data_IF_532229077061
#
_entry.id   IF_532229077061
#
_cell.length_a   1.000
_cell.length_b   1.000
_cell.length_c   1.000
_cell.angle_alpha   90.00
_cell.angle_beta   90.00
_cell.angle_gamma   90.00
#
_symmetry.space_group_name_H-M   'P 1'
#
loop_
_entity.id
_entity.type
_entity.pdbx_description
1 polymer ?
#
# COMPACT_ATOMS: atom_id res chain seq x y z
N UNK A 1 -1.57 -4.41 15.16
CA UNK A 1 -2.47 -4.24 14.13
C UNK A 1 -1.96 -3.32 13.03
N UNK A 2 -2.01 -3.26 11.86
CA UNK A 2 -1.53 -2.45 10.82
C UNK A 2 -2.38 -1.54 10.42
N UNK A 3 -2.85 -0.56 11.35
CA UNK A 3 -3.19 0.97 11.31
C UNK A 3 -3.13 1.66 9.90
N UNK A 4 -1.59 1.35 9.00
CA UNK A 4 -1.88 2.26 7.97
C UNK A 4 -2.44 1.89 6.84
N UNK A 5 -2.94 0.10 6.54
CA UNK A 5 -4.04 -0.23 5.70
C UNK A 5 -5.13 -0.28 5.85
N UNK A 6 -5.48 0.47 6.96
CA UNK A 6 -7.11 1.27 7.50
C UNK A 6 -6.77 2.74 7.01
N UNK A 7 -5.92 3.32 6.35
CA UNK A 7 -5.83 4.53 6.19
C UNK A 7 -5.93 4.33 4.81
N UNK A 8 -6.09 3.03 3.69
CA UNK A 8 -6.17 2.91 2.42
C UNK A 8 -7.46 1.91 1.87
N UNK A 9 -8.13 3.05 1.41
CA UNK A 9 -9.55 3.29 0.67
C UNK A 9 -9.48 1.83 -0.61
N UNK A 10 -9.97 1.13 -0.79
CA UNK A 10 -9.98 0.15 -1.96
C UNK A 10 -11.28 -0.02 -2.22
N UNK A 11 -11.81 0.72 -3.43
CA UNK A 11 -12.86 0.30 -4.10
C UNK A 11 -13.03 -0.83 -5.31
N UNK A 12 -13.50 -1.52 -5.78
CA UNK A 12 -13.94 -2.90 -6.26
C UNK A 12 -15.00 -2.04 -7.09
N UNK A 13 -14.49 -2.84 -8.48
CA UNK A 13 -16.25 -2.46 -9.52
C UNK A 13 -16.29 -3.62 -10.80
N UNK A 14 -16.96 -4.83 -11.15
CA UNK A 14 -16.58 -5.04 -12.55
C UNK A 14 -16.87 -4.34 -13.56
N UNK A 15 -16.66 -4.57 -15.05
CA UNK A 15 -17.24 -3.96 -15.54
C UNK A 15 -16.64 -4.86 -17.29
N UNK A 16 -17.74 -5.06 -18.27
CA UNK A 16 -17.20 -5.86 -19.13
C UNK A 16 -16.36 -6.89 -19.18
N UNK A 17 -16.55 -7.80 -17.74
CA UNK A 17 -16.20 -8.98 -17.51
C UNK A 17 -14.73 -8.31 -17.29
N UNK A 18 -13.66 -7.52 -16.50
CA UNK A 18 -13.00 -6.79 -15.75
C UNK A 18 -13.12 -6.73 -14.52
N UNK A 19 -12.54 -6.58 -13.64
CA UNK A 19 -12.65 -5.70 -12.81
C UNK A 19 -11.47 -4.71 -12.56
N UNK A 20 -12.10 -4.06 -11.76
CA UNK A 20 -11.45 -2.90 -11.93
C UNK A 20 -11.14 -2.09 -9.97
N UNK A 21 -9.88 -2.30 -9.97
CA UNK A 21 -9.50 -1.96 -8.61
C UNK A 21 -9.32 -0.83 -8.89
N UNK A 22 -9.70 0.46 -7.68
CA UNK A 22 -9.24 1.76 -7.50
C UNK A 22 -8.70 2.07 -6.39
N UNK A 23 -7.08 2.10 -5.76
CA UNK A 23 -6.46 2.21 -4.52
C UNK A 23 -6.30 3.65 -4.24
N UNK A 24 -6.96 4.38 -3.46
CA UNK A 24 -6.79 5.50 -2.88
C UNK A 24 -5.98 5.60 -1.26
N UNK A 25 -4.69 5.84 -1.32
CA UNK A 25 -3.81 5.71 -0.58
C UNK A 25 -3.86 7.21 0.63
N UNK A 26 -3.87 7.51 1.48
CA UNK A 26 -3.94 9.15 2.33
C UNK A 26 -3.57 8.14 3.75
N UNK A 27 -2.53 7.80 3.97
CA UNK A 27 -1.31 7.10 4.57
C UNK A 27 -0.40 8.65 4.84
N UNK A 28 -0.88 9.34 6.23
CA UNK A 28 -0.16 10.40 7.12
C UNK A 28 1.54 10.05 6.45
N UNK A 29 1.77 10.98 6.63
CA UNK A 29 3.58 11.10 6.22
C UNK A 29 4.66 10.77 7.21
N UNK A 30 4.23 11.44 8.75
CA UNK A 30 4.67 11.47 10.08
C UNK A 30 4.75 10.45 10.55
N UNK A 31 3.21 9.44 10.30
CA UNK A 31 2.82 8.42 11.14
C UNK A 31 3.67 6.83 10.19
N UNK A 32 3.96 7.50 8.83
CA UNK A 32 5.12 6.44 8.06
C UNK A 32 5.96 6.65 8.51
N UNK A 33 6.96 8.29 8.76
CA UNK A 33 8.13 8.49 9.28
C UNK A 33 8.44 8.13 10.70
N UNK A 34 7.35 7.91 11.33
CA UNK A 34 7.91 7.21 12.85
C UNK A 34 7.61 5.87 13.36
N UNK A 35 7.21 5.13 11.94
CA UNK A 35 6.89 3.76 11.91
C UNK A 35 8.25 3.26 11.70
N UNK A 36 8.66 3.96 10.34
CA UNK A 36 10.12 4.00 9.87
C UNK A 36 10.90 4.01 10.54
N UNK A 37 11.72 4.88 11.45
CA UNK A 37 11.93 5.05 12.27
C UNK A 37 12.22 4.16 13.05
N UNK A 38 11.01 3.88 13.23
CA UNK A 38 11.34 2.89 14.94
C UNK A 38 11.38 1.64 14.63
N UNK A 39 11.37 1.47 13.47
CA UNK A 39 11.95 -0.49 12.91
C UNK A 39 12.88 -0.07 12.73
N UNK A 40 14.06 0.82 12.07
CA UNK A 40 15.32 1.61 11.56
C UNK A 40 15.86 1.31 13.19
N UNK A 41 15.16 2.09 14.17
CA UNK A 41 15.84 2.04 15.36
C UNK A 41 16.28 0.68 16.33
N UNK A 42 14.86 -0.30 15.68
CA UNK A 42 15.20 -1.39 16.19
C UNK A 42 16.51 -1.95 15.81
N UNK A 43 16.59 -1.83 14.53
CA UNK A 43 17.26 -2.30 14.00
C UNK A 43 19.44 -2.10 14.25
N UNK A 44 19.26 -0.76 14.65
CA UNK A 44 20.40 0.39 15.30
C UNK A 44 21.10 0.62 13.79
N UNK A 45 20.02 0.95 12.78
CA UNK A 45 20.31 1.76 11.41
C UNK A 45 19.49 2.69 10.59
N UNK A 46 19.68 3.70 12.03
CA UNK A 46 18.91 4.99 11.42
C UNK A 46 19.10 5.76 10.15
N UNK A 47 19.29 5.93 9.56
CA UNK A 47 19.51 6.77 8.48
C UNK A 47 18.51 7.04 7.74
N UNK A 48 18.66 8.82 7.06
CA UNK A 48 17.32 9.28 6.44
C UNK A 48 17.07 8.77 4.91
N UNK A 49 18.19 8.31 4.23
CA UNK A 49 17.74 7.71 2.74
C UNK A 49 16.59 6.20 3.50
N UNK A 50 17.61 5.77 4.04
CA UNK A 50 17.18 4.38 5.13
C UNK A 50 15.12 4.58 5.41
N UNK A 51 15.09 5.44 6.04
CA UNK A 51 14.05 6.04 6.65
C UNK A 51 12.90 6.12 5.50
N UNK A 52 13.61 6.60 4.13
CA UNK A 52 12.47 7.03 2.93
C UNK A 52 12.24 6.09 1.99
N UNK A 53 13.36 4.67 2.17
CA UNK A 53 13.18 3.86 1.37
C UNK A 53 12.17 2.64 2.52
N UNK A 54 12.60 2.89 3.74
CA UNK A 54 11.28 1.98 4.18
C UNK A 54 9.95 2.38 4.37
N UNK A 55 9.32 4.07 4.58
CA UNK A 55 8.39 4.69 4.57
C UNK A 55 7.08 4.20 2.67
N UNK A 56 8.29 4.06 1.99
CA UNK A 56 7.66 3.51 0.33
C UNK A 56 6.96 2.22 0.81
N UNK A 57 8.38 1.23 1.43
CA UNK A 57 7.92 -0.12 1.20
C UNK A 57 6.82 -0.15 2.67
N UNK A 58 6.76 0.16 3.56
CA UNK A 58 5.41 0.22 4.41
C UNK A 58 4.37 0.58 3.41
N UNK A 59 3.86 1.62 3.30
CA UNK A 59 3.44 2.15 2.35
C UNK A 59 2.74 1.09 1.26
N UNK A 60 3.53 0.28 0.55
CA UNK A 60 3.17 -0.43 -0.44
C UNK A 60 3.01 -1.48 0.25
N UNK A 61 3.10 -2.48 1.39
CA UNK A 61 2.75 -3.30 2.25
C UNK A 61 1.37 -2.79 2.42
N UNK A 62 0.83 -1.78 2.74
CA UNK A 62 -0.44 -1.44 3.51
C UNK A 62 -1.46 -1.23 2.53
N UNK A 63 -0.84 -0.80 1.35
CA UNK A 63 -1.70 -0.79 -0.29
C UNK A 63 -1.89 -2.46 -0.34
N UNK A 64 -0.92 -3.30 -0.56
CA UNK A 64 -1.18 -4.32 -0.89
C UNK A 64 -1.82 -5.53 -0.12
N UNK A 65 -1.79 -5.12 1.46
CA UNK A 65 -2.93 -5.96 2.12
C UNK A 65 -4.21 -5.48 2.11
N UNK A 66 -4.30 -4.14 1.98
CA UNK A 66 -5.64 -3.69 2.08
C UNK A 66 -6.24 -4.16 0.65
N UNK A 67 -5.14 -4.25 -0.60
CA UNK A 67 -6.11 -4.79 -1.52
C UNK A 67 -6.54 -6.62 -1.70
N UNK A 68 -5.24 -6.79 -1.11
CA UNK A 68 -5.72 -8.58 -0.81
C UNK A 68 -7.18 -9.00 0.12
N UNK A 69 -7.52 -7.90 0.72
CA UNK A 69 -8.99 -8.18 1.88
C UNK A 69 -10.08 -7.19 1.24
N UNK A 70 -9.85 -6.28 0.37
CA UNK A 70 -10.78 -6.10 -0.10
C UNK A 70 -11.26 -6.60 -2.11
N UNK A 71 -10.38 -6.68 -1.91
CA UNK A 71 -10.78 -6.97 -3.85
C UNK A 71 -9.30 -8.25 -3.78
N UNK A 72 -9.11 -9.29 -3.58
CA UNK A 72 -8.59 -10.43 -3.12
C UNK A 72 -8.18 -11.05 -4.95
N UNK A 73 -9.43 -11.07 -5.31
CA UNK A 73 -9.67 -11.29 -7.01
C UNK A 73 -8.50 -10.17 -8.09
N UNK A 74 -8.16 -9.42 -7.14
CA UNK A 74 -6.97 -8.58 -7.95
C UNK A 74 -5.59 -9.52 -7.73
N UNK A 75 -5.36 -10.07 -7.09
CA UNK A 75 -4.43 -11.65 -7.49
C UNK A 75 -4.56 -12.93 -7.70
N UNK A 76 -6.27 -12.88 -8.39
CA UNK A 76 -6.57 -13.96 -9.25
C UNK A 76 -5.80 -14.07 -10.82
N UNK A 77 -4.68 -15.09 -11.28
CA UNK A 77 -3.98 -15.00 -12.25
C UNK A 77 -5.57 -15.66 -13.43
N UNK A 78 -6.63 -15.88 -12.97
CA UNK A 78 -7.25 -16.44 -13.99
C UNK A 78 -8.44 -14.92 -14.50
N UNK A 79 -8.36 -14.05 -13.39
CA UNK A 79 -9.19 -12.59 -13.55
C UNK A 79 -8.39 -11.88 -13.96
N UNK A 80 -9.04 -10.89 -15.16
CA UNK A 80 -8.86 -9.82 -16.03
C UNK A 80 -9.08 -9.00 -14.93
N UNK A 81 -8.00 -8.34 -14.20
CA UNK A 81 -7.82 -6.70 -13.31
C UNK A 81 -7.51 -5.89 -13.57
N UNK A 82 -7.34 -4.38 -13.64
CA UNK A 82 -6.99 -3.23 -13.81
C UNK A 82 -6.95 -2.80 -12.77
N UNK A 83 -5.40 -2.10 -12.02
CA UNK A 83 -5.67 -1.66 -10.91
C UNK A 83 -4.98 -0.29 -11.43
N UNK A 84 -5.50 0.19 -10.20
CA UNK A 84 -5.16 2.08 -10.44
C UNK A 84 -5.18 2.54 -8.97
N UNK A 85 -3.71 2.77 -8.57
CA UNK A 85 -3.39 3.51 -7.84
C UNK A 85 -3.37 5.21 -7.87
N UNK A 86 -4.00 5.75 -7.24
CA UNK A 86 -4.62 6.99 -7.04
C UNK A 86 -3.67 7.68 -5.37
N UNK A 87 -2.11 7.70 -5.19
CA UNK A 87 -1.49 8.42 -4.47
C UNK A 87 -0.61 9.13 -4.94
N UNK A 88 -0.23 10.65 -3.86
CA UNK A 88 0.86 11.22 -3.91
C UNK A 88 2.35 10.62 -3.88
N UNK A 89 2.69 9.75 -4.20
CA UNK A 89 4.06 9.01 -3.68
C UNK A 89 4.13 8.06 -5.22
N UNK A 90 4.81 7.51 -5.78
CA UNK A 90 5.54 6.63 -6.51
C UNK A 90 5.54 5.14 -5.89
N UNK A 91 4.08 4.61 -5.89
CA UNK A 91 4.04 3.07 -4.99
C UNK A 91 3.82 2.38 -6.16
N UNK A 92 4.10 1.27 -6.10
CA UNK A 92 4.20 0.10 -7.03
C UNK A 92 3.44 -1.21 -6.37
N UNK A 93 2.54 -1.40 -6.92
CA UNK A 93 1.79 -2.25 -6.60
C UNK A 93 2.25 -4.05 -7.38
N UNK A 94 2.96 -5.18 -7.00
CA UNK A 94 3.74 -6.07 -7.73
C UNK A 94 3.69 -7.33 -6.25
#
# INVERSE_FOLDING_TARGET
MNDLAEAVTVRKRRSRGRVIVSVTESIDDDALTAKAEKRLLLAGDVDDDRVEKTKSQLAERAVEEAVKRNAPEAFDPGTSVSVRLNTDRDLSLF
#
